data_IF_342573492226
#
_entry.id   IF_342573492226
#
_cell.length_a   1.000
_cell.length_b   1.000
_cell.length_c   1.000
_cell.angle_alpha   90.00
_cell.angle_beta   90.00
_cell.angle_gamma   90.00
#
_symmetry.space_group_name_H-M   'P 1'
#
loop_
_entity.id
_entity.type
_entity.pdbx_description
1 polymer ?
#
# COMPACT_ATOMS: atom_id res chain seq x y z
N UNK A 1 -10.82 -30.69 -29.45
CA UNK A 1 -9.32 -29.85 -29.08
C UNK A 1 -9.95 -28.57 -30.00
N UNK A 2 -10.16 -27.77 -29.90
CA UNK A 2 -10.95 -26.17 -29.98
C UNK A 2 -9.46 -25.61 -29.14
N UNK A 3 -8.73 -24.84 -30.15
CA UNK A 3 -7.25 -23.73 -30.00
C UNK A 3 -8.08 -22.26 -29.87
N UNK A 4 -7.92 -21.74 -28.89
CA UNK A 4 -8.15 -20.34 -28.72
C UNK A 4 -7.42 -19.80 -29.14
N UNK A 5 -8.60 -19.02 -30.01
CA UNK A 5 -7.64 -17.93 -31.47
C UNK A 5 -8.20 -16.46 -31.08
N UNK A 6 -7.01 -15.97 -30.92
CA UNK A 6 -6.92 -13.93 -30.89
C UNK A 6 -8.12 -13.27 -30.22
N UNK A 7 -7.75 -13.34 -29.01
CA UNK A 7 -7.85 -11.28 -28.38
C UNK A 7 -9.09 -11.11 -28.35
N UNK A 8 -10.39 -11.64 -27.65
CA UNK A 8 -11.82 -10.50 -27.39
C UNK A 8 -11.30 -9.40 -26.89
N UNK A 9 -11.77 -7.58 -27.11
CA UNK A 9 -11.51 -6.94 -26.67
C UNK A 9 -11.81 -6.61 -25.66
N UNK A 10 -13.06 -7.50 -24.42
CA UNK A 10 -13.93 -7.60 -23.36
C UNK A 10 -12.28 -7.63 -22.41
N UNK A 11 -11.20 -8.54 -22.60
CA UNK A 11 -10.26 -8.87 -21.87
C UNK A 11 -9.43 -7.99 -21.42
N UNK A 12 -9.40 -7.13 -22.86
CA UNK A 12 -8.15 -5.85 -22.33
C UNK A 12 -8.58 -5.29 -21.31
N UNK A 13 -10.50 -4.87 -21.97
CA UNK A 13 -10.72 -3.90 -21.36
C UNK A 13 -11.26 -4.09 -19.91
N UNK A 14 -11.25 -5.22 -19.00
CA UNK A 14 -11.26 -5.63 -17.88
C UNK A 14 -9.73 -5.69 -16.97
N UNK A 15 -9.00 -5.93 -17.34
CA UNK A 15 -7.70 -5.64 -16.80
C UNK A 15 -7.18 -4.01 -17.28
N UNK A 16 -7.38 -3.49 -18.06
CA UNK A 16 -7.17 -1.96 -17.62
C UNK A 16 -8.11 -1.13 -16.35
N UNK A 17 -9.16 -2.01 -16.39
CA UNK A 17 -10.06 -1.51 -15.32
C UNK A 17 -9.40 -1.78 -13.90
N UNK A 18 -8.71 -2.47 -13.76
CA UNK A 18 -7.42 -3.21 -12.73
C UNK A 18 -6.07 -2.41 -12.49
N UNK A 19 -6.02 -1.41 -13.47
CA UNK A 19 -4.93 -0.96 -13.57
C UNK A 19 -4.57 -0.06 -13.00
N UNK A 20 -4.26 0.20 -11.92
CA UNK A 20 -4.34 1.96 -11.10
C UNK A 20 -3.48 2.63 -11.96
N UNK A 21 -3.40 3.78 -12.13
CA UNK A 21 -2.99 4.63 -13.39
C UNK A 21 -1.70 5.61 -12.46
N UNK A 22 -0.96 4.64 -11.81
CA UNK A 22 0.05 5.25 -11.05
C UNK A 22 0.82 6.10 -12.69
N UNK A 23 1.02 7.57 -12.44
CA UNK A 23 1.93 8.26 -13.12
C UNK A 23 3.39 8.60 -12.89
N UNK A 24 3.75 7.99 -11.87
CA UNK A 24 5.05 8.15 -10.89
C UNK A 24 5.28 6.90 -10.66
N UNK A 25 6.79 6.07 -10.43
CA UNK A 25 7.12 5.35 -9.87
C UNK A 25 7.58 5.22 -8.75
N UNK A 26 7.10 6.25 -7.92
CA UNK A 26 7.36 6.65 -6.62
C UNK A 26 5.85 6.71 -5.94
N UNK A 27 5.04 6.81 -6.77
CA UNK A 27 3.56 6.19 -6.42
C UNK A 27 3.14 4.47 -6.27
N UNK A 28 3.94 4.56 -7.21
CA UNK A 28 3.56 2.51 -7.58
C UNK A 28 4.35 2.18 -6.46
N UNK A 29 5.62 2.50 -5.97
CA UNK A 29 6.18 1.98 -4.61
C UNK A 29 5.53 2.29 -3.62
N UNK A 30 4.89 3.61 -3.19
CA UNK A 30 3.97 4.49 -2.00
C UNK A 30 3.17 2.87 -1.88
N UNK A 31 2.27 3.16 -3.21
CA UNK A 31 0.49 2.09 -3.08
C UNK A 31 1.43 0.29 -2.66
N UNK A 32 2.65 0.24 -3.32
CA UNK A 32 2.72 -1.49 -2.77
C UNK A 32 3.29 -1.34 -1.31
N UNK A 33 3.88 -0.51 -0.92
CA UNK A 33 4.28 -0.55 0.44
C UNK A 33 3.23 -0.34 1.45
N UNK A 34 2.11 0.65 1.18
CA UNK A 34 0.51 0.46 1.47
C UNK A 34 0.37 -0.73 1.52
N UNK A 35 0.20 -1.14 1.07
CA UNK A 35 -0.49 -2.68 0.72
C UNK A 35 -0.08 -3.67 1.88
N UNK A 36 1.79 -4.02 1.66
CA UNK A 36 2.17 -4.83 2.43
C UNK A 36 2.14 -4.04 3.64
N UNK A 37 2.15 -2.88 3.77
CA UNK A 37 2.55 -2.66 5.36
C UNK A 37 0.95 -2.88 6.01
N UNK A 38 -0.23 -2.62 5.09
CA UNK A 38 -1.52 -3.18 5.68
C UNK A 38 -1.84 -4.52 5.90
N UNK A 39 -1.44 -4.93 5.10
CA UNK A 39 -1.04 -6.90 5.47
C UNK A 39 -0.23 -7.07 6.80
N UNK A 40 0.94 -6.72 6.75
CA UNK A 40 2.17 -6.75 8.17
C UNK A 40 1.48 -6.28 8.68
N UNK A 41 0.10 -5.35 9.14
CA UNK A 41 -0.39 -4.82 10.28
C UNK A 41 -1.63 -5.85 10.68
N UNK A 42 -1.89 -6.33 10.01
CA UNK A 42 -3.24 -7.24 10.68
C UNK A 42 -2.91 -8.26 10.64
N UNK A 43 -1.93 -8.91 9.88
CA UNK A 43 -1.15 -9.90 10.41
C UNK A 43 -0.31 -9.91 12.02
N UNK A 44 0.39 -8.89 12.22
CA UNK A 44 0.60 -8.80 13.76
C UNK A 44 -0.55 -8.43 14.46
N UNK A 45 -1.23 -7.94 14.14
CA UNK A 45 -2.69 -7.70 15.19
C UNK A 45 -3.72 -8.82 15.13
N UNK A 46 -3.73 -9.87 14.41
CA UNK A 46 -4.15 -11.27 14.61
C UNK A 46 -3.51 -11.81 15.61
N UNK A 47 -2.10 -11.96 15.25
CA UNK A 47 -0.90 -12.59 16.20
C UNK A 47 -1.31 -11.75 17.64
N UNK A 48 -1.71 -10.88 17.90
CA UNK A 48 -2.01 -10.19 19.05
C UNK A 48 -3.24 -10.55 19.52
N UNK A 49 -4.25 -10.68 19.42
CA UNK A 49 -5.42 -11.76 19.60
C UNK A 49 -4.98 -12.55 19.79
N UNK A 50 -4.37 -14.21 18.94
CA UNK A 50 -4.41 -15.36 19.04
C UNK A 50 -3.04 -15.82 20.12
N UNK A 51 -2.29 -14.88 20.27
CA UNK A 51 -1.19 -15.50 21.44
C UNK A 51 -1.01 -14.30 22.32
N UNK A 52 -1.65 -13.27 22.65
CA UNK A 52 -1.99 -12.70 23.92
C UNK A 52 -3.34 -12.03 24.32
N UNK A 53 -4.12 -12.39 23.75
CA UNK A 53 -5.64 -11.83 23.88
C UNK A 53 -6.19 -10.54 23.89
N UNK A 54 -5.35 -9.77 23.31
CA UNK A 54 -5.06 -8.65 23.19
C UNK A 54 -6.01 -8.00 22.02
N UNK A 55 -7.09 -6.89 22.32
CA UNK A 55 -8.10 -6.27 21.20
C UNK A 55 -7.26 -5.47 20.80
N UNK A 56 -7.40 -5.41 19.41
CA UNK A 56 -6.61 -4.81 18.48
C UNK A 56 -7.82 -3.37 18.15
N UNK A 57 -7.60 -2.36 18.96
CA UNK A 57 -8.47 -1.17 18.03
C UNK A 57 -8.03 -0.61 16.53
N UNK A 58 -9.05 -0.31 16.15
CA UNK A 58 -8.73 0.03 14.31
C UNK A 58 -8.10 1.24 14.47
N UNK A 59 -7.97 2.57 15.38
CA UNK A 59 -7.14 3.56 15.41
C UNK A 59 -5.36 2.92 15.84
N UNK A 60 -5.12 2.52 16.70
CA UNK A 60 -4.14 1.74 16.49
C UNK A 60 -3.52 1.20 15.70
N UNK A 61 -4.18 0.11 14.82
CA UNK A 61 -3.63 -0.68 13.70
C UNK A 61 -3.49 0.28 12.58
N UNK A 62 -4.79 1.61 12.53
CA UNK A 62 -4.38 2.32 11.46
C UNK A 62 -2.96 3.44 11.73
N UNK A 63 -2.99 3.73 13.02
CA UNK A 63 -1.60 4.38 13.27
C UNK A 63 -0.56 3.67 12.80
N UNK A 64 -0.52 2.36 13.27
CA UNK A 64 0.84 1.53 12.95
C UNK A 64 1.17 1.32 11.12
N UNK A 65 -0.22 1.56 10.72
CA UNK A 65 -0.22 1.31 8.96
C UNK A 65 0.98 2.40 8.44
N UNK A 66 0.37 3.67 8.83
CA UNK A 66 0.48 5.05 8.39
C UNK A 66 2.53 4.89 8.89
N UNK A 67 2.68 4.75 10.02
CA UNK A 67 4.03 4.65 10.40
C UNK A 67 5.26 3.78 9.37
N UNK A 68 4.65 2.52 9.60
CA UNK A 68 5.03 1.70 8.90
C UNK A 68 5.33 1.77 7.39
N UNK A 69 4.33 2.75 6.69
CA UNK A 69 4.49 3.62 5.37
C UNK A 69 5.90 4.31 5.19
N UNK A 70 5.37 5.04 6.43
CA UNK A 70 7.05 6.12 6.36
C UNK A 70 8.11 5.99 6.85
N UNK A 71 8.14 4.90 7.27
CA UNK A 71 9.90 4.06 7.75
C UNK A 71 9.83 3.41 6.83
N UNK A 72 9.14 2.44 5.95
CA UNK A 72 9.57 1.99 4.94
C UNK A 72 9.82 2.57 3.81
N UNK A 73 9.23 3.53 3.53
CA UNK A 73 9.61 4.96 2.38
C UNK A 73 10.71 5.57 2.43
N UNK A 74 11.25 5.53 3.98
CA UNK A 74 12.64 5.98 4.31
C UNK A 74 13.97 5.38 4.17
N UNK A 75 12.98 3.79 4.04
CA UNK A 75 14.27 3.08 3.69
C UNK A 75 14.70 2.56 2.30
N UNK A 76 13.85 3.50 1.53
CA UNK A 76 14.23 3.42 0.14
C UNK A 76 15.40 3.52 -0.21
N UNK A 77 16.09 3.66 -1.26
CA UNK A 77 17.42 3.94 -2.47
C UNK A 77 17.21 5.27 -2.50
N UNK A 78 15.85 5.86 -2.69
CA UNK A 78 15.34 7.30 -3.33
C UNK A 78 15.58 8.11 -1.82
N UNK A 79 16.51 9.12 -1.92
CA UNK A 79 15.82 10.53 -1.06
C UNK A 79 14.49 10.56 -1.13
N UNK A 80 13.39 10.76 -0.20
CA UNK A 80 12.65 11.78 -0.11
C UNK A 80 12.96 13.25 0.81
N UNK A 81 12.31 13.80 0.37
CA UNK A 81 12.55 15.30 1.24
C UNK A 81 11.94 15.26 2.34
N UNK A 82 10.67 14.39 2.77
CA UNK A 82 10.16 14.61 3.79
C UNK A 82 10.79 13.36 5.05
N UNK A 83 10.75 13.75 6.45
CA UNK A 83 10.73 13.09 7.48
C UNK A 83 9.66 12.23 7.92
N UNK A 84 10.08 10.80 8.39
CA UNK A 84 9.10 10.10 8.72
C UNK A 84 7.69 10.47 9.71
N UNK A 85 7.88 11.81 10.21
CA UNK A 85 6.62 12.16 10.74
C UNK A 85 5.95 12.88 9.88
N UNK A 86 6.37 13.88 9.35
CA UNK A 86 5.49 14.45 8.15
C UNK A 86 4.68 13.57 7.35
N UNK A 87 5.60 12.18 6.75
CA UNK A 87 4.59 11.16 6.34
C UNK A 87 3.47 10.44 6.67
N UNK A 88 4.17 10.25 8.08
CA UNK A 88 3.02 9.61 8.83
C UNK A 88 2.21 10.64 8.95
N UNK A 89 2.14 11.58 9.52
CA UNK A 89 0.98 12.23 9.67
C UNK A 89 -0.04 12.91 8.73
N UNK A 90 0.63 13.42 7.53
CA UNK A 90 -0.08 13.94 6.02
C UNK A 90 -0.22 12.47 5.21
N UNK A 91 -0.26 11.37 5.65
CA UNK A 91 -0.26 10.24 4.70
C UNK A 91 -1.74 10.40 3.87
N UNK A 92 -2.36 11.10 4.17
CA UNK A 92 -3.66 11.69 3.06
C UNK A 92 -3.31 12.30 1.55
N UNK A 93 -2.61 13.52 2.20
CA UNK A 93 -1.86 14.06 1.22
C UNK A 93 -1.04 13.38 0.76
N UNK A 94 -0.43 12.34 0.18
CA UNK A 94 0.47 11.74 -0.19
C UNK A 94 0.76 11.56 -1.73
N UNK A 95 -0.59 11.34 -2.23
CA UNK A 95 -1.16 11.39 -3.46
C UNK A 95 -0.47 13.00 -4.19
N UNK A 96 -0.72 13.99 -3.50
CA UNK A 96 0.00 15.21 -3.92
C UNK A 96 1.39 16.07 -3.76
N UNK A 97 1.59 15.31 -2.29
CA UNK A 97 3.19 15.41 -2.53
C UNK A 97 4.26 14.96 -3.27
N UNK A 98 3.24 13.35 -4.28
CA UNK A 98 4.35 12.77 -4.80
C UNK A 98 3.70 13.09 -6.44
N UNK A 99 3.43 13.76 -6.47
CA UNK A 99 2.41 14.33 -8.11
C UNK A 99 3.85 15.48 -8.66
#
# INVERSE_FOLDING_TARGET
MGKPTAGDPVSLTVLSRVAVPFKNKIQRKFWLTSFFAAAWSLWMGRNEIVFQQKMVEAEVLGYMIRWRIAMWSKAWKESLPYSVGELARNFASLPELLS
#
